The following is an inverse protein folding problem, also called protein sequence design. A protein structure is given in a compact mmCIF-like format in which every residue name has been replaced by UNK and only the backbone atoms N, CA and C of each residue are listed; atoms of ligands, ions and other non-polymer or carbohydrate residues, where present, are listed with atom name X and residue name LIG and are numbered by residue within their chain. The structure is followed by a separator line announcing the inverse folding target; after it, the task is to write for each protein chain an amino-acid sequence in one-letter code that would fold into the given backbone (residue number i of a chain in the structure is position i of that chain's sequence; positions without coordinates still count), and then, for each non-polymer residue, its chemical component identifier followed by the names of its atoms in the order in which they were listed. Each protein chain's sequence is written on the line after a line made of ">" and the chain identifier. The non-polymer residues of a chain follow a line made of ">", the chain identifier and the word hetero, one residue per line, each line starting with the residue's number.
data_IF_487947660682
#
_entry.id   IF_487947660682
#
_cell.length_a   1.000
_cell.length_b   1.000
_cell.length_c   1.000
_cell.angle_alpha   90.00
_cell.angle_beta   90.00
_cell.angle_gamma   90.00
#
_symmetry.space_group_name_H-M   'P 1'
#
loop_
_entity.id
_entity.type
_entity.pdbx_description
1 polymer ?
#
# COMPACT_ATOMS: atom_id res chain seq x y z
N UNK A 1 17.41 7.37 -0.90
CA UNK A 1 16.88 6.94 -1.89
C UNK A 1 17.62 6.16 -2.29
N UNK A 2 18.38 6.13 -3.10
CA UNK A 2 19.45 4.81 -3.86
C UNK A 2 19.48 3.68 -2.66
N UNK A 3 20.01 4.28 -1.71
CA UNK A 3 19.69 3.56 -0.65
C UNK A 3 19.14 2.24 -0.20
N UNK A 4 17.92 3.14 -0.01
CA UNK A 4 16.31 1.99 0.25
C UNK A 4 16.29 1.46 -1.00
N UNK A 5 15.92 1.74 -2.25
CA UNK A 5 15.95 1.11 -3.36
C UNK A 5 17.04 -0.06 -3.62
N UNK A 6 18.12 -0.27 -3.53
CA UNK A 6 19.35 -0.83 -3.43
C UNK A 6 18.42 -2.02 -1.94
N UNK A 7 18.10 -1.68 -1.10
CA UNK A 7 18.05 -2.59 -0.50
C UNK A 7 16.63 -3.25 -0.44
N UNK A 8 15.24 -2.65 -1.00
CA UNK A 8 14.39 -3.23 -1.72
C UNK A 8 14.68 -4.15 -2.84
N UNK A 9 15.02 -3.90 -3.56
CA UNK A 9 15.70 -4.44 -5.30
C UNK A 9 16.56 -5.91 -4.78
N UNK A 10 17.48 -5.86 -3.66
CA UNK A 10 18.95 -6.67 -3.46
C UNK A 10 17.34 -7.68 -2.57
N UNK A 11 16.16 -7.51 -1.80
CA UNK A 11 15.56 -8.20 -0.85
C UNK A 11 14.77 -8.91 -2.15
N UNK A 12 14.23 -8.07 -2.98
CA UNK A 12 13.34 -8.85 -3.94
C UNK A 12 14.06 -10.06 -4.67
N UNK A 13 14.82 -9.44 -4.89
CA UNK A 13 15.89 -10.62 -5.78
C UNK A 13 15.76 -12.04 -4.96
N UNK A 14 16.35 -12.03 -3.78
CA UNK A 14 16.39 -12.85 -2.78
C UNK A 14 15.18 -13.68 -3.14
N UNK A 15 14.14 -12.46 -3.19
CA UNK A 15 13.04 -13.58 -2.35
C UNK A 15 12.44 -13.98 -4.06
N UNK A 16 13.10 -13.58 -5.40
CA UNK A 16 12.62 -14.13 -6.19
C UNK A 16 13.43 -15.71 -7.05
N UNK A 17 14.69 -15.87 -6.31
CA UNK A 17 15.13 -16.70 -6.34
C UNK A 17 14.84 -17.68 -5.50
N UNK A 18 14.60 -17.45 -4.16
CA UNK A 18 14.08 -18.40 -3.50
C UNK A 18 13.00 -18.73 -3.83
N UNK A 19 11.61 -18.33 -3.95
CA UNK A 19 10.52 -18.60 -4.62
C UNK A 19 10.46 -19.57 -6.06
N UNK A 20 11.46 -19.02 -6.72
CA UNK A 20 11.65 -19.83 -7.88
C UNK A 20 12.07 -21.51 -7.51
N UNK A 21 13.24 -21.55 -6.95
CA UNK A 21 13.41 -22.68 -6.31
C UNK A 21 12.55 -23.51 -5.85
N UNK A 22 11.75 -23.05 -4.53
CA UNK A 22 10.74 -23.74 -4.20
C UNK A 22 9.74 -23.96 -5.01
N UNK A 23 9.79 -23.53 -6.55
CA UNK A 23 8.64 -23.87 -7.06
C UNK A 23 9.09 -25.26 -8.52
N UNK A 24 10.18 -25.37 -8.46
CA UNK A 24 11.07 -26.15 -9.55
C UNK A 24 11.48 -27.35 -8.49
N UNK A 25 12.16 -27.04 -7.37
CA UNK A 25 12.66 -28.13 -6.43
C UNK A 25 11.99 -28.04 -5.03
N UNK A 26 10.62 -28.24 -4.91
CA UNK A 26 10.09 -28.27 -3.23
C UNK A 26 10.75 -29.23 -2.71
N UNK A 27 11.18 -30.35 -3.15
CA UNK A 27 11.59 -31.85 -2.00
C UNK A 27 13.03 -31.31 -1.28
N UNK A 28 14.04 -30.83 -2.39
CA UNK A 28 15.57 -30.19 -1.79
C UNK A 28 14.97 -29.38 -1.31
N UNK A 29 14.68 -28.42 -1.28
CA UNK A 29 14.25 -26.83 -0.14
C UNK A 29 13.90 -27.69 0.98
N UNK A 30 12.41 -28.21 0.65
CA UNK A 30 12.16 -28.59 2.15
C UNK A 30 13.39 -29.35 2.77
N UNK A 31 13.73 -30.75 1.97
CA UNK A 31 15.12 -30.90 2.97
C UNK A 31 16.36 -30.53 3.80
N UNK A 32 16.46 -29.07 2.99
CA UNK A 32 17.50 -28.26 3.47
C UNK A 32 17.03 -27.91 5.11
N UNK A 33 15.64 -27.67 5.31
CA UNK A 33 15.07 -27.21 6.01
C UNK A 33 14.55 -28.20 6.99
N UNK A 34 15.14 -29.77 7.13
CA UNK A 34 14.90 -30.84 7.59
C UNK A 34 13.72 -31.48 7.55
N UNK A 35 12.58 -30.57 6.58
CA UNK A 35 11.55 -31.14 6.53
C UNK A 35 11.21 -32.36 5.79
N UNK A 36 10.07 -33.41 5.45
CA UNK A 36 10.42 -33.98 4.70
C UNK A 36 8.13 -34.42 4.29
N UNK A 37 8.45 -33.87 2.86
CA UNK A 37 7.30 -33.81 2.27
C UNK A 37 6.65 -34.93 1.77
N UNK A 38 5.83 -35.61 2.80
CA UNK A 38 5.18 -36.76 2.36
C UNK A 38 4.01 -36.86 1.25
N UNK A 39 3.10 -35.91 1.65
CA UNK A 39 2.27 -35.94 0.71
C UNK A 39 2.08 -34.71 -0.44
N UNK A 40 1.36 -35.24 -1.53
CA UNK A 40 1.05 -34.11 -2.90
C UNK A 40 0.98 -32.82 -2.23
N UNK A 41 0.18 -32.86 -1.50
CA UNK A 41 -0.77 -31.53 -0.79
C UNK A 41 0.53 -30.87 0.17
N UNK A 42 1.45 -31.77 0.65
CA UNK A 42 2.73 -30.77 1.64
C UNK A 42 3.16 -30.27 0.65
N UNK A 43 3.52 -30.60 -0.62
CA UNK A 43 4.28 -30.20 -1.54
C UNK A 43 3.73 -28.53 -2.34
N UNK A 44 2.20 -29.12 -2.71
CA UNK A 44 1.11 -28.20 -3.20
C UNK A 44 1.60 -26.61 -2.21
N UNK A 45 1.33 -26.81 -0.58
CA UNK A 45 1.67 -25.62 0.12
C UNK A 45 2.43 -25.22 0.70
N UNK A 46 3.86 -25.88 0.36
CA UNK A 46 5.38 -25.67 0.26
C UNK A 46 5.29 -24.49 -1.46
N UNK A 47 4.62 -24.76 -2.70
CA UNK A 47 4.80 -23.83 -3.83
C UNK A 47 3.84 -22.41 -3.73
N UNK A 48 3.02 -22.80 -2.65
CA UNK A 48 1.80 -21.78 -2.68
C UNK A 48 2.98 -20.23 -1.61
N UNK A 49 2.97 -20.80 -0.44
CA UNK A 49 3.54 -20.13 0.66
C UNK A 49 5.53 -20.13 1.02
N UNK A 50 5.88 -20.84 0.69
CA UNK A 50 6.89 -20.78 0.42
C UNK A 50 7.79 -19.80 -1.00
N UNK A 51 7.18 -20.37 -2.47
CA UNK A 51 7.20 -19.87 -3.78
C UNK A 51 6.12 -18.87 -4.04
N UNK A 52 4.86 -18.77 -3.93
CA UNK A 52 3.79 -17.52 -4.59
C UNK A 52 3.67 -16.10 -3.45
N UNK A 53 3.77 -16.89 -2.27
CA UNK A 53 3.50 -15.57 -1.59
C UNK A 53 4.69 -14.80 -1.47
N UNK A 54 5.86 -15.40 -1.32
CA UNK A 54 7.35 -15.02 -1.45
C UNK A 54 7.76 -14.47 -3.18
N UNK A 55 7.00 -14.71 -4.20
CA UNK A 55 7.51 -14.03 -5.30
C UNK A 55 6.43 -12.80 -5.09
N UNK A 56 5.07 -12.85 -4.83
CA UNK A 56 4.21 -11.98 -4.68
C UNK A 56 4.69 -10.75 -4.01
N UNK A 57 5.66 -11.18 -2.47
CA UNK A 57 6.42 -10.25 -1.99
C UNK A 57 7.38 -9.80 -2.81
N UNK A 58 8.07 -10.33 -3.72
CA UNK A 58 9.12 -9.79 -4.79
C UNK A 58 8.80 -8.54 -5.28
N UNK A 59 7.82 -9.24 -6.30
CA UNK A 59 6.97 -7.87 -7.22
C UNK A 59 6.92 -7.14 -6.30
N UNK A 60 5.91 -6.76 -5.33
CA UNK A 60 5.47 -5.67 -4.39
C UNK A 60 6.54 -5.23 -4.19
N UNK A 61 8.06 -5.56 -3.70
CA UNK A 61 8.98 -4.76 -3.67
C UNK A 61 9.95 -4.34 -4.84
N UNK A 62 9.67 -4.70 -5.85
CA UNK A 62 9.91 -4.41 -7.28
C UNK A 62 8.88 -3.12 -7.45
N UNK A 63 7.98 -2.98 -7.33
CA UNK A 63 6.85 -2.05 -7.26
C UNK A 63 7.10 -1.21 -6.50
N UNK A 64 7.37 -0.98 -5.68
CA UNK A 64 7.35 -0.32 -4.62
C UNK A 64 8.75 0.88 -4.33
N UNK A 65 9.79 0.11 -5.24
CA UNK A 65 11.07 0.44 -5.47
C UNK A 65 11.32 1.22 -7.14
N UNK A 66 9.98 1.90 -7.00
CA UNK A 66 10.37 2.78 -8.23
C UNK A 66 9.94 4.07 -7.63
N UNK A 67 9.34 4.35 -6.55
CA UNK A 67 8.70 5.71 -6.39
C UNK A 67 9.14 5.85 -5.31
N UNK A 68 9.28 7.37 -4.17
CA UNK A 68 10.10 7.24 -2.63
C UNK A 68 9.01 7.20 -1.92
N UNK A 69 7.04 7.66 -2.21
CA UNK A 69 6.27 7.59 -1.25
C UNK A 69 5.70 5.99 -1.33
N UNK A 70 6.08 5.03 -1.78
CA UNK A 70 5.58 3.58 -2.13
C UNK A 70 6.95 2.99 -1.22
N UNK A 71 8.21 3.96 -1.11
CA UNK A 71 9.37 2.74 -0.57
C UNK A 71 9.48 2.49 1.26
N UNK A 72 8.98 4.15 1.11
CA UNK A 72 8.82 3.87 3.05
C UNK A 72 7.68 2.57 3.48
N UNK A 73 6.52 2.58 3.12
CA UNK A 73 5.68 1.88 3.46
C UNK A 73 6.46 0.21 3.64
N UNK A 74 7.10 -0.02 2.06
CA UNK A 74 7.34 -1.13 1.85
C UNK A 74 8.71 -1.64 3.01
N UNK A 75 9.58 -0.39 3.09
CA UNK A 75 10.85 -0.84 4.30
C UNK A 75 9.72 -1.38 5.50
N UNK A 76 9.01 -0.84 5.77
CA UNK A 76 8.08 -0.91 7.06
C UNK A 76 7.47 -2.55 6.71
N UNK A 77 6.84 -2.52 5.60
CA UNK A 77 6.31 -4.06 5.58
C UNK A 77 7.16 -5.05 5.62
N UNK A 78 8.20 -4.50 4.85
CA UNK A 78 10.05 -5.73 4.99
C UNK A 78 10.16 -5.85 6.61
N UNK A 79 10.30 -4.95 7.22
CA UNK A 79 10.32 -5.00 8.97
C UNK A 79 9.97 -5.82 9.84
N UNK A 80 8.95 -5.43 9.17
CA UNK A 80 7.89 -6.44 10.27
C UNK A 80 7.37 -7.89 9.79
N UNK A 81 7.47 -7.81 8.47
CA UNK A 81 7.57 -9.55 8.12
C UNK A 81 8.74 -9.85 8.40
N UNK A 82 10.09 -9.71 8.30
CA UNK A 82 11.00 -10.62 8.89
C UNK A 82 11.49 -10.58 10.10
N UNK A 83 11.20 -9.72 10.88
CA UNK A 83 10.86 -9.18 12.37
C UNK A 83 9.99 -10.48 12.53
N UNK A 84 8.81 -10.38 12.19
CA UNK A 84 7.47 -11.12 12.76
C UNK A 84 8.26 -13.06 12.26
N UNK A 85 9.09 -12.86 11.32
CA UNK A 85 9.51 -14.41 10.81
C UNK A 85 10.73 -14.78 12.04
N UNK A 86 11.58 -14.43 12.10
CA UNK A 86 12.46 -14.25 13.31
C UNK A 86 12.22 -14.88 14.70
N UNK A 87 11.00 -13.62 15.04
CA UNK A 87 10.55 -13.93 16.69
C UNK A 87 9.70 -15.39 16.45
N UNK A 88 8.77 -16.02 15.07
CA UNK A 88 8.02 -17.23 15.17
C UNK A 88 9.13 -18.18 15.16
N UNK A 89 10.81 -18.09 14.62
CA UNK A 89 11.20 -19.28 14.34
C UNK A 89 11.77 -19.27 16.33
N UNK A 90 12.13 -18.08 16.94
CA UNK A 90 12.49 -17.67 18.60
C UNK A 90 11.57 -18.83 18.83
N UNK A 91 10.22 -18.49 19.16
CA UNK A 91 9.28 -19.05 20.00
C UNK A 91 9.56 -20.22 19.70
N UNK A 92 9.41 -21.04 18.54
CA UNK A 92 9.60 -22.00 17.79
C UNK A 92 10.27 -22.96 18.62
N UNK A 93 11.86 -22.24 18.55
CA UNK A 93 13.18 -22.90 19.38
C UNK A 93 12.59 -22.74 21.11
N UNK A 94 11.95 -21.88 21.40
CA UNK A 94 12.00 -22.29 22.91
C UNK A 94 10.54 -23.38 23.31
N UNK A 95 9.98 -23.42 22.40
CA UNK A 95 9.00 -24.18 22.70
C UNK A 95 9.14 -26.25 22.27
N UNK A 96 10.14 -25.97 21.28
CA UNK A 96 10.02 -27.23 20.77
C UNK A 96 11.11 -27.95 20.66
N UNK A 97 12.49 -27.12 21.60
CA UNK A 97 13.39 -27.34 22.26
C UNK A 97 14.51 -27.46 21.24
N UNK A 98 14.89 -27.20 19.94
CA UNK A 98 15.09 -27.48 18.82
C UNK A 98 16.65 -26.74 18.42
N UNK A 99 17.60 -27.05 17.63
CA UNK A 99 19.04 -26.37 17.29
C UNK A 99 19.14 -25.77 16.06
N UNK A 100 19.73 -24.53 16.08
CA UNK A 100 19.98 -23.79 14.69
C UNK A 100 21.29 -24.37 13.85
N UNK A 101 20.91 -25.31 13.44
CA UNK A 101 22.58 -25.55 12.52
C UNK A 101 22.42 -25.74 10.70
N UNK A 102 23.23 -25.17 10.08
CA UNK A 102 22.67 -25.24 8.80
C UNK A 102 22.28 -23.95 8.32
N UNK A 103 21.44 -24.66 7.27
CA UNK A 103 20.41 -23.66 6.49
C UNK A 103 19.49 -22.94 7.19
N UNK A 104 18.97 -23.50 8.55
CA UNK A 104 18.01 -22.43 9.40
C UNK A 104 18.83 -21.84 10.71
N UNK A 105 20.33 -21.87 10.32
CA UNK A 105 21.07 -20.64 11.20
C UNK A 105 21.40 -19.61 9.98
N UNK A 106 21.72 -19.94 8.98
CA UNK A 106 22.05 -18.67 7.78
C UNK A 106 20.75 -17.86 7.38
N UNK A 107 19.46 -18.82 7.23
CA UNK A 107 18.33 -18.40 7.10
C UNK A 107 18.00 -17.23 8.23
N UNK A 108 18.27 -17.57 9.46
CA UNK A 108 18.28 -16.71 10.50
C UNK A 108 18.90 -15.76 10.48
N UNK A 109 20.13 -15.57 10.77
CA UNK A 109 21.27 -14.84 10.51
C UNK A 109 20.62 -13.40 8.46
N UNK A 110 20.24 -14.11 7.93
CA UNK A 110 19.65 -12.96 6.79
C UNK A 110 18.95 -12.28 6.83
N UNK A 111 17.62 -12.95 7.82
CA UNK A 111 16.34 -12.38 8.13
C UNK A 111 16.68 -11.46 9.44
N UNK A 112 18.07 -11.06 10.40
CA UNK A 112 17.75 -10.41 11.07
C UNK A 112 19.02 -9.14 10.08
N UNK A 113 20.08 -9.73 9.06
CA UNK A 113 20.41 -8.77 8.46
C UNK A 113 19.35 -7.97 7.42
N UNK A 114 18.17 -8.61 6.78
CA UNK A 114 17.22 -7.80 6.51
C UNK A 114 16.11 -6.97 7.36
N UNK A 115 16.21 -7.41 8.46
CA UNK A 115 15.43 -6.19 9.49
C UNK A 115 16.50 -4.74 9.52
N UNK A 116 17.78 -4.97 9.77
CA UNK A 116 18.62 -4.14 10.11
C UNK A 116 18.48 -2.92 8.74
N UNK A 117 19.03 -3.75 7.75
CA UNK A 117 19.30 -3.20 6.89
C UNK A 117 17.81 -2.40 6.37
N UNK A 118 16.71 -2.83 6.52
CA UNK A 118 15.45 -2.36 6.00
C UNK A 118 15.13 -1.23 7.09
N UNK A 119 15.57 -1.68 8.02
CA UNK A 119 15.57 -0.60 9.04
C UNK A 119 16.54 0.70 9.31
N UNK A 120 17.66 0.74 8.86
CA UNK A 120 18.42 1.33 8.62
C UNK A 120 17.97 2.24 7.32
N UNK A 121 17.48 1.59 6.27
CA UNK A 121 17.29 2.22 5.04
C UNK A 121 15.91 3.06 5.40
N UNK A 122 14.81 2.89 5.72
CA UNK A 122 13.79 3.48 6.78
C UNK A 122 14.66 5.05 7.07
N UNK A 123 15.20 4.59 8.05
CA UNK A 123 15.30 5.72 8.84
C UNK A 123 16.03 6.53 7.82
N UNK A 124 17.04 6.52 6.52
CA UNK A 124 17.60 7.18 5.74
C UNK A 124 16.50 7.72 4.55
N UNK A 125 15.53 7.50 5.03
CA UNK A 125 14.55 7.77 4.23
C UNK A 125 13.80 9.32 4.94
N UNK A 126 14.05 10.32 4.54
CA UNK A 126 13.31 11.31 5.20
C UNK A 126 12.28 11.58 4.73
N UNK A 127 11.13 11.96 5.45
CA UNK A 127 9.97 12.57 5.05
C UNK A 127 9.99 13.92 4.28
N UNK A 128 10.35 13.74 3.01
CA UNK A 128 9.45 15.23 2.33
C UNK A 128 8.16 15.68 3.10
N UNK A 129 8.28 16.70 3.57
CA UNK A 129 7.19 17.91 4.33
C UNK A 129 6.54 17.54 3.43
N UNK A 130 5.47 17.42 3.41
CA UNK A 130 3.96 17.13 2.77
C UNK A 130 3.93 18.61 2.26
N UNK A 131 4.08 19.23 0.95
CA UNK A 131 3.97 20.78 0.92
C UNK A 131 2.62 20.95 0.93
N UNK A 132 2.85 21.93 2.24
CA UNK A 132 1.62 22.52 3.56
C UNK A 132 0.20 22.43 2.31
N UNK A 133 -0.96 21.58 2.26
CA UNK A 133 -1.97 21.83 1.53
C UNK A 133 -2.25 23.62 1.53
N UNK A 134 -1.97 24.09 0.43
CA UNK A 134 -1.96 25.48 0.52
C UNK A 134 -3.51 25.51 0.49
N UNK A 135 -3.85 26.53 1.67
CA UNK A 135 -5.10 26.61 2.27
C UNK A 135 -5.21 27.48 1.43
N UNK A 136 -6.10 27.31 0.54
CA UNK A 136 -6.91 28.47 -0.57
C UNK A 136 -7.67 29.14 0.84
N UNK A 137 -7.42 30.14 0.84
CA UNK A 137 -7.74 31.09 1.42
C UNK A 137 -9.16 31.64 1.08
N UNK A 138 -10.45 31.04 1.67
CA UNK A 138 -11.42 31.77 0.76
C UNK A 138 -11.17 33.16 0.21
N UNK A 139 -11.60 33.54 -0.85
CA UNK A 139 -11.54 34.43 -1.77
C UNK A 139 -11.76 35.74 -1.10
N UNK A 140 -11.29 36.14 0.01
CA UNK A 140 -11.78 37.15 0.81
C UNK A 140 -11.25 38.77 0.15
N UNK A 141 -10.76 38.63 -0.75
CA UNK A 141 -10.52 40.15 -1.68
C UNK A 141 -12.08 40.19 -2.21
N UNK A 142 -12.48 40.95 -1.76
CA UNK A 142 -13.38 41.82 -1.54
C UNK A 142 -12.69 42.84 -2.53
N UNK A 143 -12.86 43.66 -3.80
CA UNK A 143 -12.34 44.35 -4.57
C UNK A 143 -13.00 45.38 -4.21
N UNK A 144 -12.26 46.11 -3.24
CA UNK A 144 -12.71 47.07 -2.18
C UNK A 144 -12.82 48.44 -3.24
N UNK A 145 -11.92 48.62 -4.56
CA UNK A 145 -11.87 49.23 -5.33
C UNK A 145 -12.87 49.60 -6.61
N UNK A 146 -14.19 48.52 -6.51
CA UNK A 146 -14.94 48.62 -7.64
C UNK A 146 -16.40 49.20 -6.70
N UNK A 147 -16.76 50.54 -7.22
CA UNK A 147 -18.14 50.71 -6.99
C UNK A 147 -19.29 49.44 -7.11
N UNK A 148 -20.05 49.35 -6.05
CA UNK A 148 -21.27 47.96 -6.86
C UNK A 148 -21.66 48.31 -8.22
N UNK A 149 -21.43 47.51 -9.08
CA UNK A 149 -22.43 47.82 -10.09
C UNK A 149 -23.89 48.07 -9.34
N UNK A 150 -24.49 49.05 -10.59
CA UNK A 150 -25.59 49.11 -10.38
C UNK A 150 -26.61 47.60 -11.00
N UNK A 151 -27.37 47.20 -9.86
CA UNK A 151 -27.58 45.72 -10.34
C UNK A 151 -28.56 45.80 -11.98
N UNK A 152 -28.05 45.39 -12.63
CA UNK A 152 -28.89 45.12 -13.79
C UNK A 152 -29.46 43.93 -13.70
N UNK A 153 -30.72 44.84 -13.55
CA UNK A 153 -32.23 43.82 -14.09
C UNK A 153 -32.08 43.38 -15.22
N UNK A 154 -31.71 41.66 -15.30
CA UNK A 154 -31.14 41.31 -16.54
C UNK A 154 -32.06 41.57 -17.92
N UNK A 155 -32.36 41.72 -19.15
CA UNK A 155 -33.07 41.63 -20.25
C UNK A 155 -34.11 40.67 -20.14
N UNK A 156 -34.36 39.63 -19.22
CA UNK A 156 -35.56 39.10 -19.37
C UNK A 156 -36.72 39.76 -19.47
N UNK A 157 -37.18 39.67 -20.59
CA UNK A 157 -38.37 40.18 -21.46
C UNK A 157 -39.27 40.33 -19.97
N UNK A 158 -40.01 41.43 -19.61
CA UNK A 158 -40.99 42.02 -18.81
C UNK A 158 -41.91 40.91 -19.20
N UNK A 159 -42.46 39.99 -18.30
CA UNK A 159 -43.61 39.23 -18.37
C UNK A 159 -44.36 38.47 -19.71
N UNK A 160 -43.61 37.66 -20.14
CA UNK A 160 -44.90 37.01 -21.31
C UNK A 160 -45.97 36.30 -20.46
N UNK A 161 -47.05 37.85 -20.86
CA UNK A 161 -48.28 37.23 -20.17
C UNK A 161 -48.97 36.11 -20.15
N UNK A 162 -49.00 34.64 -19.67
CA UNK A 162 -49.80 33.71 -20.05
C UNK A 162 -51.09 34.07 -21.16
N UNK A 163 -51.03 33.08 -21.80
CA UNK A 163 -52.54 33.70 -23.09
C UNK A 163 -53.84 33.30 -22.55
N UNK A 164 -54.57 34.18 -22.58
CA UNK A 164 -55.93 33.88 -22.09
C UNK A 164 -56.16 32.75 -22.13
N UNK A 165 -56.10 31.58 -21.33
CA UNK A 165 -56.32 29.90 -20.66
C UNK A 165 -55.41 29.47 -20.14
N UNK A 166 -54.31 29.77 -19.85
CA UNK A 166 -53.34 28.92 -19.12
C UNK A 166 -53.14 29.37 -17.91
N UNK A 167 -53.58 28.10 -16.77
CA UNK A 167 -52.91 28.26 -15.43
C UNK A 167 -52.32 28.61 -15.21
N UNK A 168 -52.03 29.79 -14.23
CA UNK A 168 -50.94 30.54 -13.32
C UNK A 168 -50.53 29.62 -12.49
N UNK A 169 -48.89 29.30 -12.51
CA UNK A 169 -48.49 28.25 -11.52
C UNK A 169 -48.98 28.67 -10.70
N UNK A 170 -49.41 27.73 -9.67
CA UNK A 170 -49.45 28.00 -8.27
C UNK A 170 -48.44 27.66 -7.60
N UNK A 171 -47.94 28.40 -6.38
CA UNK A 171 -46.69 27.92 -5.46
C UNK A 171 -47.23 26.52 -4.86
N UNK A 172 -46.21 25.69 -4.85
CA UNK A 172 -46.51 24.11 -5.28
C UNK A 172 -46.58 24.36 -3.07
N UNK A 173 -47.41 23.99 -2.63
CA UNK A 173 -47.94 23.67 -1.29
C UNK A 173 -47.43 22.27 -0.62
N UNK A 174 -47.12 22.16 0.25
CA UNK A 174 -46.41 20.90 1.18
C UNK A 174 -47.54 19.69 1.83
N UNK A 175 -48.12 19.35 0.95
CA UNK A 175 -49.68 18.77 0.59
C UNK A 175 -50.63 18.79 -0.48
N UNK A 176 -50.09 19.05 -1.62
CA UNK A 176 -51.13 18.78 -2.62
C UNK A 176 -50.73 17.20 -3.18
N UNK A 177 -52.29 17.22 -3.39
CA UNK A 177 -52.14 15.75 -4.31
C UNK A 177 -51.13 15.13 -5.36
N UNK A 178 -50.34 14.42 -5.62
CA UNK A 178 -49.28 13.80 -6.68
C UNK A 178 -50.70 13.56 -7.84
N UNK A 179 -50.21 14.21 -8.89
CA UNK A 179 -50.93 13.85 -9.69
C UNK A 179 -49.89 12.83 -10.58
#
# INVERSE_FOLDING_TARGET
>A
MRFARFVLLAQALVMACLSLAYWLRPHEMANLNGMLLMETASVSHMRVYYGGLQLGLALFLIWSARAPERARPALIMLVMTMAALVLGRLVSLWVDGGELVGFDLASMLYRVLAVVLAGLAWRAVRELPEPESERLEPATHRLVSESPMPFKLGDTPPHAEPGPGEPSPQPFRRGDPVA
#
